data_IF_252112910794
#
_entry.id   IF_252112910794
#
_cell.length_a   1.000
_cell.length_b   1.000
_cell.length_c   1.000
_cell.angle_alpha   90.00
_cell.angle_beta   90.00
_cell.angle_gamma   90.00
#
_symmetry.space_group_name_H-M   'P 1'
#
loop_
_entity.id
_entity.type
_entity.pdbx_description
1 polymer ?
#
# COMPACT_ATOMS: atom_id res chain seq x y z
N UNK A 1 -19.56 -11.15 -18.90
CA UNK A 1 -18.82 -12.56 -19.94
C UNK A 1 -17.13 -12.41 -19.32
N UNK A 2 -17.14 -13.78 -19.24
CA UNK A 2 -15.39 -13.88 -18.92
C UNK A 2 -14.30 -13.12 -19.76
N UNK A 3 -13.58 -12.64 -19.06
CA UNK A 3 -12.21 -12.05 -19.34
C UNK A 3 -12.51 -10.57 -19.29
N UNK A 4 -13.66 -10.39 -18.59
CA UNK A 4 -13.84 -8.46 -18.64
C UNK A 4 -12.79 -8.30 -17.25
N UNK A 5 -12.51 -6.98 -17.97
CA UNK A 5 -11.75 -6.17 -16.87
C UNK A 5 -12.32 -4.92 -16.23
N UNK A 6 -12.50 -4.83 -14.96
CA UNK A 6 -12.97 -3.92 -13.89
C UNK A 6 -11.64 -3.00 -13.40
N UNK A 7 -11.24 -1.77 -13.43
CA UNK A 7 -10.05 -1.48 -12.55
C UNK A 7 -10.33 -0.62 -11.70
N UNK A 8 -10.09 -0.10 -10.85
CA UNK A 8 -10.00 1.15 -9.99
C UNK A 8 -8.88 1.62 -9.01
N UNK A 9 -8.30 2.64 -8.81
CA UNK A 9 -7.76 3.07 -8.34
C UNK A 9 -7.36 3.64 -7.00
N UNK A 10 -6.21 3.04 -5.88
CA UNK A 10 -6.25 3.47 -4.27
C UNK A 10 -5.26 4.35 -4.12
N UNK A 11 -5.84 5.88 -4.08
CA UNK A 11 -4.36 6.65 -3.87
C UNK A 11 -3.96 6.47 -1.90
N UNK A 12 -2.88 6.11 -1.72
CA UNK A 12 -2.53 6.09 -0.45
C UNK A 12 -1.76 7.41 0.06
N UNK A 13 -2.25 7.91 1.33
CA UNK A 13 -1.16 9.63 1.31
C UNK A 13 -1.19 9.18 2.93
N UNK A 14 -0.07 9.11 3.45
CA UNK A 14 0.38 9.59 5.01
C UNK A 14 1.35 10.04 5.28
N UNK A 15 0.72 11.72 6.07
CA UNK A 15 0.99 12.86 5.94
C UNK A 15 2.41 12.96 6.75
N UNK A 16 2.64 11.87 7.71
CA UNK A 16 4.16 11.92 8.17
C UNK A 16 4.02 10.22 9.07
N UNK A 17 5.48 9.86 8.71
CA UNK A 17 5.47 8.61 9.49
C UNK A 17 6.73 8.77 10.96
N UNK A 18 6.62 8.01 11.79
CA UNK A 18 7.34 8.27 13.27
C UNK A 18 7.77 7.18 14.00
N UNK A 19 8.82 6.53 14.20
CA UNK A 19 8.64 5.27 15.28
C UNK A 19 7.43 5.85 16.59
N UNK A 20 6.77 4.68 16.87
CA UNK A 20 5.30 4.78 17.84
C UNK A 20 4.14 5.49 17.18
N UNK A 21 4.49 6.09 15.88
CA UNK A 21 3.25 6.28 15.19
C UNK A 21 1.84 5.95 15.33
N UNK A 22 0.51 6.49 15.56
CA UNK A 22 -0.53 5.50 15.01
C UNK A 22 -0.45 4.79 14.17
N UNK A 23 -1.17 3.63 14.11
CA UNK A 23 -0.95 2.78 12.77
C UNK A 23 -2.08 3.52 11.72
N UNK A 24 -1.25 3.39 10.23
CA UNK A 24 -2.18 3.75 9.36
C UNK A 24 -3.29 3.24 8.84
N UNK A 25 -4.49 2.96 8.40
CA UNK A 25 -5.49 1.95 8.03
C UNK A 25 -6.42 2.71 6.71
N UNK A 26 -6.37 1.64 6.27
CA UNK A 26 -7.30 2.32 4.47
C UNK A 26 -7.76 1.20 3.97
N UNK A 27 -8.82 1.23 3.71
CA UNK A 27 -9.22 -0.08 3.21
C UNK A 27 -10.35 0.50 1.84
N UNK A 28 -10.53 -0.36 0.80
CA UNK A 28 -11.48 -0.57 -0.02
C UNK A 28 -12.08 -1.43 -0.70
N UNK A 29 -13.60 -1.84 -0.30
CA UNK A 29 -14.36 -2.67 -0.53
C UNK A 29 -14.91 -2.54 -2.31
N UNK A 30 -14.70 -4.07 -2.59
CA UNK A 30 -14.83 -4.17 -4.45
C UNK A 30 -16.21 -5.64 -3.99
N UNK A 31 -16.71 -5.40 -5.05
CA UNK A 31 -18.01 -5.80 -5.19
C UNK A 31 -18.07 -6.75 -6.34
N UNK A 32 -19.28 -8.01 -6.46
CA UNK A 32 -18.80 -8.26 -7.83
C UNK A 32 -20.42 -8.73 -8.47
N UNK A 33 -21.50 -7.95 -8.72
CA UNK A 33 -22.46 -8.18 -9.20
C UNK A 33 -22.76 -9.07 -10.13
N UNK A 34 -21.86 -9.55 -10.84
CA UNK A 34 -21.71 -10.05 -12.30
C UNK A 34 -22.52 -11.76 -11.69
N UNK A 35 -22.58 -12.15 -13.00
CA UNK A 35 -23.06 -13.63 -12.68
C UNK A 35 -21.97 -14.68 -12.75
N UNK A 36 -20.81 -14.02 -12.78
CA UNK A 36 -19.09 -15.18 -13.16
C UNK A 36 -18.46 -14.50 -12.01
N UNK A 37 -17.55 -15.29 -10.95
CA UNK A 37 -16.57 -15.00 -10.49
C UNK A 37 -15.51 -13.84 -11.04
N UNK A 38 -15.28 -13.72 -10.43
CA UNK A 38 -14.05 -12.45 -10.67
C UNK A 38 -12.99 -13.00 -9.98
N UNK A 39 -11.57 -12.51 -10.29
CA UNK A 39 -10.40 -12.91 -9.92
C UNK A 39 -10.01 -11.14 -9.53
N UNK A 40 -9.47 -11.06 -7.98
CA UNK A 40 -8.78 -9.97 -7.99
C UNK A 40 -7.32 -9.82 -7.86
N UNK A 41 -6.78 -8.96 -8.43
CA UNK A 41 -5.28 -8.78 -8.75
C UNK A 41 -4.97 -6.99 -8.03
N UNK A 42 -4.34 -6.92 -7.36
CA UNK A 42 -4.09 -5.36 -6.62
C UNK A 42 -1.93 -5.37 -7.50
N UNK A 43 -1.93 -3.99 -7.75
CA UNK A 43 -0.50 -3.67 -8.25
C UNK A 43 -0.12 -2.10 -7.69
N UNK A 44 1.22 -2.02 -7.13
CA UNK A 44 1.55 -0.56 -6.80
C UNK A 44 1.94 -0.26 -8.02
N UNK A 45 1.54 0.97 -8.50
CA UNK A 45 1.78 1.47 -10.07
C UNK A 45 2.43 3.09 -9.32
N UNK A 46 2.59 3.21 -8.78
CA UNK A 46 2.85 4.47 -8.22
C UNK A 46 3.76 4.06 -6.45
N UNK A 47 5.12 4.63 -6.11
CA UNK A 47 5.16 4.76 -4.74
C UNK A 47 6.22 5.92 -4.19
N UNK A 48 5.96 6.57 -3.38
CA UNK A 48 6.76 7.65 -3.26
C UNK A 48 7.53 7.40 -1.50
N UNK A 49 8.42 7.17 -0.74
CA UNK A 49 8.33 7.20 0.55
C UNK A 49 9.90 8.04 0.94
N UNK A 50 8.96 9.23 1.66
CA UNK A 50 10.08 10.26 2.26
C UNK A 50 11.33 10.54 0.53
N UNK A 51 10.46 11.39 -0.16
CA UNK A 51 10.99 11.76 -1.40
C UNK A 51 11.65 10.66 -2.47
N UNK A 52 12.39 9.27 -1.71
CA UNK A 52 12.46 8.38 -2.78
C UNK A 52 10.81 8.11 -4.14
N UNK A 53 11.32 8.17 -5.45
CA UNK A 53 10.50 7.42 -6.14
C UNK A 53 11.02 6.40 -6.72
N UNK A 54 9.91 5.26 -6.07
CA UNK A 54 10.29 3.58 -6.24
C UNK A 54 10.24 3.52 -7.53
N UNK A 55 9.43 3.65 -8.42
CA UNK A 55 9.03 3.18 -9.47
C UNK A 55 10.22 3.87 -10.56
N UNK A 56 10.70 4.95 -10.50
CA UNK A 56 11.39 5.79 -11.46
C UNK A 56 13.04 4.90 -10.66
N UNK A 57 13.01 4.25 -9.89
CA UNK A 57 14.12 3.47 -9.30
C UNK A 57 14.35 2.07 -9.77
N UNK A 58 13.19 1.65 -11.07
CA UNK A 58 13.27 0.85 -11.42
C UNK A 58 13.27 -0.55 -10.86
N UNK A 59 11.85 -0.58 -9.68
CA UNK A 59 11.39 -1.35 -9.02
C UNK A 59 9.86 -2.13 -9.23
N UNK A 60 9.68 -3.28 -9.67
CA UNK A 60 8.36 -3.82 -9.91
C UNK A 60 7.54 -3.68 -8.58
N UNK A 61 6.02 -3.96 -9.05
CA UNK A 61 5.21 -3.81 -7.88
C UNK A 61 5.69 -5.20 -7.19
N UNK A 62 6.31 -6.04 -7.19
CA UNK A 62 6.21 -6.95 -6.23
C UNK A 62 7.73 -6.70 -5.36
N UNK A 63 8.66 -5.94 -5.81
CA UNK A 63 9.70 -5.41 -5.12
C UNK A 63 9.27 -4.55 -4.17
N UNK A 64 8.55 -3.65 -4.35
CA UNK A 64 8.02 -2.23 -3.93
C UNK A 64 7.41 -2.93 -2.58
N UNK A 65 6.22 -4.35 -2.50
CA UNK A 65 5.49 -4.85 -1.77
C UNK A 65 6.54 -5.59 -0.76
N UNK A 66 7.47 -5.99 -1.05
CA UNK A 66 8.68 -6.92 -0.57
C UNK A 66 9.79 -5.54 0.19
N UNK A 67 9.94 -4.35 -0.24
CA UNK A 67 10.83 -3.85 0.21
C UNK A 67 9.94 -3.27 1.34
N UNK A 68 8.62 -3.14 1.65
CA UNK A 68 7.93 -2.97 2.39
C UNK A 68 7.46 -3.63 3.54
N UNK A 69 8.04 -4.88 3.16
CA UNK A 69 8.32 -6.15 4.87
C UNK A 69 9.67 -5.66 5.23
N UNK A 70 10.46 -5.89 4.03
CA UNK A 70 12.05 -6.08 4.91
C UNK A 70 13.15 -5.11 4.73
N UNK A 71 12.82 -3.78 3.98
CA UNK A 71 13.68 -2.89 3.87
C UNK A 71 13.73 -1.63 5.10
N UNK A 72 13.12 -1.50 5.66
CA UNK A 72 12.26 -0.18 6.69
C UNK A 72 12.36 -0.88 8.02
N UNK A 73 12.41 0.30 8.99
CA UNK A 73 12.23 -0.67 10.39
C UNK A 73 10.69 -0.07 10.51
N UNK A 74 9.72 0.34 9.40
CA UNK A 74 8.37 0.75 9.57
C UNK A 74 7.48 -0.75 8.72
N UNK A 75 6.77 -1.04 8.94
CA UNK A 75 5.74 -1.81 7.72
C UNK A 75 4.64 -1.47 7.48
N UNK A 76 5.01 -1.45 5.79
CA UNK A 76 3.76 -0.96 5.09
C UNK A 76 3.24 -2.49 4.12
N UNK A 77 1.46 -2.62 4.60
CA UNK A 77 0.93 -3.96 4.20
C UNK A 77 0.08 -3.37 3.17
N UNK A 78 -0.46 -4.51 2.13
CA UNK A 78 -1.38 -4.60 1.12
C UNK A 78 -1.76 -5.75 1.48
N UNK A 79 -2.94 -6.05 1.32
CA UNK A 79 -3.83 -7.54 1.53
C UNK A 79 -4.87 -7.35 1.05
N UNK A 80 -5.35 -8.51 0.66
CA UNK A 80 -6.74 -8.98 0.42
C UNK A 80 -7.43 -9.51 0.68
N UNK A 81 -8.67 -9.98 1.26
CA UNK A 81 -9.49 -10.69 2.05
C UNK A 81 -9.46 -11.95 1.55
N UNK A 82 -9.79 -11.78 0.10
CA UNK A 82 -9.71 -13.04 -0.75
C UNK A 82 -9.13 -12.42 -2.51
N UNK A 83 -8.49 -13.54 -3.15
CA UNK A 83 -8.38 -13.54 -4.57
C UNK A 83 -9.31 -13.57 -5.54
N UNK A 84 -10.58 -14.11 -4.93
CA UNK A 84 -11.99 -14.27 -5.81
C UNK A 84 -12.79 -12.89 -4.64
N UNK A 85 -13.76 -12.92 -5.64
CA UNK A 85 -15.08 -12.10 -5.61
C UNK A 85 -16.00 -13.00 -6.05
N UNK A 86 -16.82 -13.69 -5.40
CA UNK A 86 -17.53 -14.52 -6.06
C UNK A 86 -18.61 -13.94 -6.93
N UNK A 87 -19.91 -14.80 -7.47
CA UNK A 87 -20.85 -13.59 -8.17
C UNK A 87 -22.12 -13.65 -7.38
N UNK A 88 -22.77 -12.84 -7.91
CA UNK A 88 -23.99 -12.34 -7.06
C UNK A 88 -23.72 -11.65 -6.19
N UNK A 89 -22.77 -10.35 -5.78
CA UNK A 89 -23.00 -9.84 -5.21
C UNK A 89 -22.14 -10.04 -3.82
N UNK A 90 -21.10 -10.77 -3.55
CA UNK A 90 -19.84 -11.07 -3.10
C UNK A 90 -18.91 -9.50 -3.14
N UNK A 91 -18.09 -9.29 -1.60
CA UNK A 91 -17.25 -8.53 -1.63
C UNK A 91 -16.19 -9.05 -1.21
N UNK A 92 -14.78 -8.34 -1.43
CA UNK A 92 -13.89 -8.59 -0.58
C UNK A 92 -13.14 -7.40 -0.34
N UNK A 93 -12.40 -7.08 0.50
CA UNK A 93 -11.97 -5.80 1.35
C UNK A 93 -10.27 -6.06 1.00
N UNK A 94 -9.85 -4.81 -0.01
CA UNK A 94 -8.51 -4.66 0.29
C UNK A 94 -8.05 -3.40 1.04
N UNK A 95 -7.27 -4.19 2.04
CA UNK A 95 -6.94 -3.23 3.59
C UNK A 95 -4.71 -2.64 3.28
N UNK A 96 -5.02 -1.38 3.03
CA UNK A 96 -3.91 -0.78 3.39
C UNK A 96 -3.16 -0.56 5.07
N UNK A 97 -2.03 -1.11 5.39
CA UNK A 97 -1.96 -0.47 7.03
C UNK A 97 -0.25 -0.15 6.77
N UNK A 98 -0.08 0.58 8.10
CA UNK A 98 1.24 1.43 8.02
C UNK A 98 1.29 1.20 9.70
N UNK A 99 3.06 1.20 10.07
CA UNK A 99 2.70 1.14 11.37
C UNK A 99 4.96 1.01 11.63
N UNK A 100 4.91 1.60 12.87
CA UNK A 100 6.26 1.68 12.90
C UNK A 100 6.05 1.54 14.25
N UNK A 101 6.60 0.66 15.36
CA UNK A 101 6.98 0.44 16.58
C UNK A 101 8.08 1.46 17.02
N UNK A 102 7.57 1.96 17.86
CA UNK A 102 8.64 2.65 19.07
C UNK A 102 10.08 2.44 19.12
N UNK A 103 10.14 0.85 19.46
CA UNK A 103 11.23 0.15 19.50
C UNK A 103 11.21 -0.94 18.40
N UNK A 104 11.70 -1.05 17.67
CA UNK A 104 11.58 -1.84 16.18
C UNK A 104 12.16 -3.02 16.33
N UNK A 105 13.61 -3.23 17.21
CA UNK A 105 14.37 -3.93 17.90
C UNK A 105 15.60 -3.76 17.25
N UNK A 106 15.63 -2.73 16.45
CA UNK A 106 16.70 -2.22 15.87
C UNK A 106 17.00 -0.81 15.61
N UNK A 107 17.71 0.25 17.09
CA UNK A 107 17.91 0.93 16.89
C UNK A 107 18.74 1.98 16.13
N UNK A 108 19.57 1.76 15.23
CA UNK A 108 20.41 2.68 14.45
C UNK A 108 19.34 2.95 13.53
N UNK A 109 18.44 2.22 12.87
CA UNK A 109 17.73 1.81 11.46
C UNK A 109 16.88 2.65 12.32
N UNK A 110 16.12 2.42 13.18
CA UNK A 110 14.96 3.72 13.72
C UNK A 110 15.55 4.91 13.58
N UNK A 111 16.84 5.17 14.30
CA UNK A 111 17.08 6.60 14.55
C UNK A 111 17.47 7.21 13.30
N UNK A 112 18.19 6.28 12.01
CA UNK A 112 18.25 6.80 10.78
C UNK A 112 17.26 7.15 10.06
N UNK A 113 16.15 6.62 9.62
CA UNK A 113 14.80 6.56 8.84
C UNK A 113 13.82 7.63 10.34
N UNK A 114 14.02 7.52 11.42
CA UNK A 114 13.44 8.79 12.17
C UNK A 114 13.61 10.02 11.83
N UNK A 115 14.93 9.89 12.04
CA UNK A 115 15.72 11.74 11.34
C UNK A 115 15.15 11.65 10.16
N UNK A 116 15.34 10.89 9.12
CA UNK A 116 15.18 11.35 7.50
C UNK A 116 13.63 11.66 7.77
N UNK A 117 12.62 10.47 8.36
CA UNK A 117 11.31 10.69 8.21
C UNK A 117 10.92 12.22 8.78
N UNK A 118 11.80 12.69 10.04
CA UNK A 118 11.44 13.99 10.59
C UNK A 118 11.71 15.35 9.73
N UNK A 119 13.11 15.04 8.66
CA UNK A 119 13.32 16.07 8.28
C UNK A 119 12.89 16.16 7.29
N UNK A 120 11.99 15.25 6.27
CA UNK A 120 11.55 15.01 5.07
C UNK A 120 10.20 15.72 5.37
N UNK A 121 9.39 14.99 6.46
CA UNK A 121 8.22 16.48 6.92
C UNK A 121 8.51 17.81 7.25
N UNK A 122 9.31 17.79 7.90
CA UNK A 122 9.98 19.18 8.36
C UNK A 122 10.18 20.31 6.82
N UNK A 123 10.86 19.47 6.14
CA UNK A 123 11.32 20.41 5.14
C UNK A 123 10.21 20.27 3.26
N UNK A 124 9.20 19.74 3.49
CA UNK A 124 8.11 19.27 2.93
C UNK A 124 6.73 19.33 3.98
N UNK A 125 6.64 19.90 4.16
CA UNK A 125 5.61 20.00 5.64
C UNK A 125 3.70 20.17 4.28
N UNK A 126 3.39 19.83 3.12
CA UNK A 126 2.66 20.22 2.25
C UNK A 126 2.53 18.84 1.15
N UNK A 127 3.48 17.92 1.56
CA UNK A 127 3.69 16.66 0.85
C UNK A 127 3.50 15.70 2.33
N UNK A 128 2.74 14.19 1.19
CA UNK A 128 2.96 12.93 2.26
C UNK A 128 4.45 12.66 2.43
N UNK A 129 4.60 11.92 3.29
CA UNK A 129 5.91 11.42 3.59
C UNK A 129 5.40 10.00 2.86
N UNK A 130 4.96 9.35 2.76
CA UNK A 130 4.39 8.34 2.08
C UNK A 130 2.94 8.30 0.87
N UNK A 131 3.31 8.16 -0.32
CA UNK A 131 2.72 7.98 -1.02
C UNK A 131 2.12 7.20 -2.13
N UNK A 132 0.73 6.31 -1.75
CA UNK A 132 1.52 5.18 -3.31
C UNK A 132 -0.14 5.23 -4.09
N UNK A 133 -0.12 4.98 -5.17
CA UNK A 133 -1.24 4.47 -6.06
C UNK A 133 -1.12 3.10 -6.62
N UNK A 134 -2.03 2.45 -5.95
CA UNK A 134 -2.54 1.39 -6.00
C UNK A 134 -3.65 0.89 -6.98
N UNK A 135 -3.60 -0.58 -8.19
CA UNK A 135 -4.31 -0.49 -9.29
C UNK A 135 -4.78 -1.63 -8.82
N UNK A 136 -6.49 -1.99 -8.67
CA UNK A 136 -7.38 -3.02 -8.53
C UNK A 136 -7.31 -3.52 -9.32
N UNK A 137 -7.46 -4.92 -10.17
CA UNK A 137 -8.17 -5.36 -11.08
C UNK A 137 -9.02 -6.54 -10.88
N UNK A 138 -10.38 -6.66 -11.13
CA UNK A 138 -11.31 -7.50 -11.02
C UNK A 138 -11.14 -8.11 -12.66
N UNK A 139 -11.04 -9.55 -12.60
CA UNK A 139 -10.94 -10.03 -13.99
C UNK A 139 -12.27 -11.45 -13.83
N UNK A 140 -12.85 -10.84 -14.84
CA UNK A 140 -14.00 -12.20 -14.58
C UNK A 140 -13.68 -13.71 -15.53
N UNK A 141 -13.95 -14.77 -14.52
CA UNK A 141 -13.21 -15.84 -14.88
C UNK A 141 -14.63 -16.87 -14.93
#
# INVERSE_FOLDING_TARGET
GGGETTEEYIEVNIDAIYPGMQPFYQELKASNDGETDAKIIYEVVDANVLGDNLIAKGMSSLDIINSFKNDYPFTLSISSSSDIIKANGDEVTISISASWDYDSGNDEEDTKWGNRAYDYHKDNPDLSSVKLLIKVSAIQI
#
